data_IF_136585082104
#
_entry.id   IF_136585082104
#
_cell.length_a   1.000
_cell.length_b   1.000
_cell.length_c   1.000
_cell.angle_alpha   90.00
_cell.angle_beta   90.00
_cell.angle_gamma   90.00
#
_symmetry.space_group_name_H-M   'P 1'
#
loop_
_entity.id
_entity.type
_entity.pdbx_description
1 polymer ?
#
# COMPACT_ATOMS: atom_id res chain seq x y z
N UNK A 1 13.36 2.82 -15.12
CA UNK A 1 14.89 2.44 -14.42
C UNK A 1 14.57 2.61 -12.81
N UNK A 2 15.14 1.15 -13.00
CA UNK A 2 15.37 0.26 -11.78
C UNK A 2 16.50 0.86 -10.88
N UNK A 3 15.93 1.37 -9.80
CA UNK A 3 17.82 1.99 -9.23
C UNK A 3 18.42 0.76 -8.34
N UNK A 4 19.80 0.66 -8.67
CA UNK A 4 20.33 -0.71 -8.65
C UNK A 4 21.01 -0.77 -7.05
N UNK A 5 21.17 0.52 -6.86
CA UNK A 5 21.62 0.69 -5.65
C UNK A 5 21.04 -0.20 -4.01
N UNK A 6 21.52 -1.08 -3.23
CA UNK A 6 21.42 -1.84 -2.11
C UNK A 6 20.72 -0.87 -1.21
N UNK A 7 19.65 -1.61 -0.89
CA UNK A 7 18.74 -0.64 0.04
C UNK A 7 19.64 0.11 1.38
N UNK A 8 18.75 0.32 1.83
CA UNK A 8 19.91 1.50 2.85
C UNK A 8 19.63 1.06 3.95
N UNK A 9 20.76 1.32 4.93
CA UNK A 9 20.70 0.21 6.17
C UNK A 9 19.37 0.17 7.21
N UNK A 10 19.08 0.95 7.06
CA UNK A 10 17.28 1.49 7.46
C UNK A 10 16.35 0.70 6.98
N UNK A 11 15.80 0.64 5.80
CA UNK A 11 15.30 -0.09 4.74
C UNK A 11 15.38 -1.65 5.31
N UNK A 12 16.88 -2.26 5.49
CA UNK A 12 17.17 -3.60 5.23
C UNK A 12 16.83 -3.77 7.08
N UNK A 13 16.98 -3.23 7.95
CA UNK A 13 16.78 -3.84 9.17
C UNK A 13 15.03 -3.62 9.08
N UNK A 14 13.92 -2.73 8.86
CA UNK A 14 12.93 -2.80 8.56
C UNK A 14 12.53 -4.01 8.30
N UNK A 15 12.52 -4.21 7.01
CA UNK A 15 12.85 -5.67 5.92
C UNK A 15 12.86 -6.92 6.84
N UNK A 16 14.21 -6.95 7.61
CA UNK A 16 14.63 -8.13 8.52
C UNK A 16 13.52 -8.16 9.45
N UNK A 17 12.99 -7.11 10.40
CA UNK A 17 12.24 -7.26 11.44
C UNK A 17 11.22 -7.62 11.37
N UNK A 18 10.47 -7.92 9.90
CA UNK A 18 9.35 -8.40 9.33
C UNK A 18 9.28 -9.85 8.99
N UNK A 19 8.05 -10.66 9.62
CA UNK A 19 7.78 -12.10 8.32
C UNK A 19 7.75 -11.75 7.05
N UNK A 20 8.04 -12.53 6.44
CA UNK A 20 7.62 -12.38 4.66
C UNK A 20 6.58 -11.86 4.66
N UNK A 21 5.27 -12.28 4.97
CA UNK A 21 3.96 -11.77 4.89
C UNK A 21 3.84 -10.28 4.68
N UNK A 22 4.60 -9.91 6.15
CA UNK A 22 4.27 -8.37 6.21
C UNK A 22 5.30 -7.47 5.30
N UNK A 23 6.44 -8.32 5.33
CA UNK A 23 7.62 -7.39 3.86
C UNK A 23 6.69 -7.65 2.43
N UNK A 24 5.74 -8.76 2.30
CA UNK A 24 5.28 -8.46 0.96
C UNK A 24 4.17 -7.63 0.90
N UNK A 25 3.21 -7.44 1.66
CA UNK A 25 2.51 -6.56 1.98
C UNK A 25 3.53 -5.28 2.36
N UNK A 26 3.80 -4.69 2.62
CA UNK A 26 4.83 -3.53 2.91
C UNK A 26 5.74 -3.55 1.52
N UNK A 27 6.27 -4.21 0.78
CA UNK A 27 6.42 -4.01 -0.77
C UNK A 27 5.18 -3.88 -1.55
N UNK A 28 4.05 -4.99 -1.53
CA UNK A 28 3.24 -4.20 -2.29
C UNK A 28 2.49 -2.90 -2.47
N UNK A 29 1.87 -1.93 -0.77
CA UNK A 29 1.99 -1.10 -0.47
C UNK A 29 2.96 -0.23 -1.36
N UNK A 30 4.12 0.08 -0.75
CA UNK A 30 5.27 0.92 -1.34
C UNK A 30 5.20 1.23 -3.07
N UNK A 31 5.12 -0.36 -3.81
CA UNK A 31 4.97 -0.42 -5.11
C UNK A 31 3.53 0.22 -5.76
N UNK A 32 2.48 0.37 -5.11
CA UNK A 32 1.14 0.24 -5.61
C UNK A 32 0.34 -1.30 -6.18
N UNK A 33 0.93 -2.15 -5.48
CA UNK A 33 0.79 -3.34 -6.57
C UNK A 33 -0.30 -4.67 -5.24
N UNK A 34 -0.79 -3.66 -4.63
CA UNK A 34 -1.58 -3.87 -3.50
C UNK A 34 -2.87 -4.62 -4.10
N UNK A 35 -3.85 -4.78 -3.73
CA UNK A 35 -5.47 -4.82 -3.78
C UNK A 35 -6.22 -4.29 -3.60
N UNK A 36 -6.06 -2.96 -3.76
CA UNK A 36 -7.02 -1.74 -3.81
C UNK A 36 -7.35 -1.24 -5.41
N UNK A 37 -8.75 -0.84 -5.28
CA UNK A 37 -9.74 -0.44 -6.46
C UNK A 37 -8.60 0.15 -7.63
N UNK A 38 -8.28 1.23 -7.48
CA UNK A 38 -7.07 1.34 -8.54
C UNK A 38 -6.24 0.66 -9.01
N UNK A 39 -5.49 -0.26 -8.46
CA UNK A 39 -4.54 -1.28 -9.29
C UNK A 39 -5.51 -2.29 -10.06
N UNK A 40 -6.47 -3.11 -8.76
CA UNK A 40 -7.77 -4.14 -9.44
C UNK A 40 -8.16 -3.84 -10.77
N UNK A 41 -8.91 -2.22 -10.95
CA UNK A 41 -9.21 -1.83 -12.32
C UNK A 41 -8.24 -1.46 -13.14
N UNK A 42 -6.56 -1.44 -12.86
CA UNK A 42 -5.43 -0.77 -14.19
C UNK A 42 -5.23 -2.99 -14.66
N UNK A 43 -5.37 -3.49 -13.70
CA UNK A 43 -5.02 -5.04 -14.26
C UNK A 43 -6.66 -5.72 -15.01
N UNK A 44 -7.83 -5.15 -15.06
CA UNK A 44 -8.76 -5.65 -15.52
C UNK A 44 -9.89 -6.47 -14.62
N UNK A 45 -9.35 -6.66 -12.93
CA UNK A 45 -10.03 -7.41 -11.89
C UNK A 45 -11.28 -6.79 -11.46
N UNK A 46 -11.09 -5.15 -11.57
CA UNK A 46 -12.80 -5.21 -10.94
C UNK A 46 -12.75 -4.05 -12.19
N UNK A 47 -13.98 -3.15 -12.28
CA UNK A 47 -14.78 -2.35 -13.45
C UNK A 47 -14.86 -0.98 -13.23
N UNK A 48 -14.60 -0.76 -11.66
CA UNK A 48 -13.89 0.98 -11.24
C UNK A 48 -13.14 1.09 -10.38
N UNK A 49 -12.20 2.00 -10.27
CA UNK A 49 -11.08 2.39 -9.32
C UNK A 49 -11.55 2.59 -8.51
N UNK A 50 -12.96 3.35 -8.39
CA UNK A 50 -13.75 4.06 -6.86
C UNK A 50 -13.49 3.35 -5.97
N UNK A 51 -13.48 3.51 -4.60
CA UNK A 51 -13.69 3.15 -3.43
C UNK A 51 -15.07 3.39 -3.23
N UNK A 52 -16.05 2.46 -2.82
CA UNK A 52 -17.03 1.87 -2.75
C UNK A 52 -18.06 3.22 -1.35
N UNK A 53 -16.85 3.78 -0.51
CA UNK A 53 -17.95 3.92 0.65
C UNK A 53 -17.59 5.81 0.40
N UNK A 54 -16.27 6.55 -0.68
CA UNK A 54 -16.29 7.52 -0.68
C UNK A 54 -16.37 8.44 -1.79
N UNK A 55 -16.22 7.54 -3.18
CA UNK A 55 -16.00 7.74 -4.60
C UNK A 55 -15.11 7.95 -5.04
N UNK A 56 -13.66 7.74 -4.22
CA UNK A 56 -12.48 8.39 -4.70
C UNK A 56 -11.77 7.67 -5.32
N UNK A 57 -11.06 7.64 -6.36
CA UNK A 57 -10.03 6.54 -6.92
C UNK A 57 -9.06 5.69 -5.25
N UNK A 58 -9.26 4.53 -5.33
CA UNK A 58 -8.84 3.90 -3.92
C UNK A 58 -7.36 3.57 -3.59
N UNK A 59 -6.67 4.72 -3.93
CA UNK A 59 -4.97 4.73 -3.82
C UNK A 59 -4.37 4.18 -2.34
N UNK A 60 -3.15 3.82 -2.55
CA UNK A 60 -2.70 3.35 -1.20
C UNK A 60 -2.54 4.80 -0.30
N UNK A 61 -2.54 5.81 -0.99
CA UNK A 61 -2.94 7.29 0.41
C UNK A 61 -4.12 7.13 0.67
N UNK A 62 -5.16 7.26 -0.40
CA UNK A 62 -6.49 6.82 0.11
C UNK A 62 -6.64 6.20 1.17
N UNK A 63 -6.73 4.91 1.48
CA UNK A 63 -6.67 3.37 1.52
C UNK A 63 -6.02 4.41 3.38
N UNK A 64 -4.80 4.40 3.20
CA UNK A 64 -3.67 4.33 4.80
C UNK A 64 -3.84 5.63 5.25
N UNK A 65 -3.98 6.92 4.26
CA UNK A 65 -3.70 8.44 5.46
C UNK A 65 -5.58 9.28 5.07
N UNK A 66 -6.53 8.65 4.36
CA UNK A 66 -7.81 9.39 4.41
C UNK A 66 -9.05 8.34 4.03
N UNK A 67 -8.80 7.02 4.82
CA UNK A 67 -9.78 6.49 4.77
C UNK A 67 -9.65 6.38 6.44
N UNK A 68 -10.97 6.54 7.06
CA UNK A 68 -11.44 7.57 8.01
C UNK A 68 -11.71 5.51 8.71
N UNK A 69 -11.43 4.75 8.58
CA UNK A 69 -11.35 3.09 9.17
C UNK A 69 -10.32 3.24 9.93
N UNK A 70 -9.09 3.83 9.57
CA UNK A 70 -7.62 3.79 9.77
C UNK A 70 -7.31 4.93 10.95
N UNK A 71 -8.06 5.86 11.05
CA UNK A 71 -7.89 7.50 12.13
C UNK A 71 -7.52 5.84 13.20
N UNK A 72 -8.20 5.58 13.88
CA UNK A 72 -7.88 5.36 14.89
C UNK A 72 -6.26 4.35 15.33
N UNK A 73 -6.07 3.61 14.29
CA UNK A 73 -4.42 2.94 14.58
C UNK A 73 -3.49 4.14 13.90
N UNK A 74 -3.94 5.03 13.55
CA UNK A 74 -2.81 6.23 13.34
C UNK A 74 -2.72 7.10 14.32
N UNK A 75 -3.72 7.47 15.08
CA UNK A 75 -3.82 7.92 16.32
C UNK A 75 -2.96 7.22 17.33
N UNK A 76 -2.05 5.84 17.27
CA UNK A 76 -1.82 4.94 18.33
C UNK A 76 -0.52 4.06 17.79
N UNK A 77 0.53 5.26 16.96
CA UNK A 77 1.41 6.10 16.71
C UNK A 77 2.16 7.22 17.37
#
# INVERSE_FOLDING_TARGET
>A
KFDDTPPSARVTRVYRSLNRGHAATLTQLRTGHVALNQYLHRIGAVGSPLCTRCGEIETVDHFLLRYARFVTQRGEL
#
